data_IF_052658993919
#
_entry.id   IF_052658993919
#
_cell.length_a   1.000
_cell.length_b   1.000
_cell.length_c   1.000
_cell.angle_alpha   90.00
_cell.angle_beta   90.00
_cell.angle_gamma   90.00
#
_symmetry.space_group_name_H-M   'P 1'
#
loop_
_entity.id
_entity.type
_entity.pdbx_description
1 polymer ?
#
# COMPACT_ATOMS: atom_id res chain seq x y z
N UNK A 1 -10.76 -42.82 -12.90
CA UNK A 1 -10.89 -41.08 -13.06
C UNK A 1 -11.59 -40.83 -12.64
N UNK A 2 -11.60 -39.51 -11.61
CA UNK A 2 -9.97 -39.13 -10.91
C UNK A 2 -10.46 -38.47 -10.16
N UNK A 3 -9.90 -38.69 -8.82
CA UNK A 3 -10.32 -37.65 -7.77
C UNK A 3 -9.49 -36.38 -7.48
N UNK A 4 -9.38 -35.38 -8.09
CA UNK A 4 -8.95 -34.20 -7.75
C UNK A 4 -8.76 -34.06 -6.22
N UNK A 5 -7.94 -33.60 -5.95
CA UNK A 5 -7.19 -33.29 -4.42
C UNK A 5 -7.71 -31.41 -3.76
N UNK A 6 -8.42 -31.20 -2.98
CA UNK A 6 -8.50 -29.79 -3.00
C UNK A 6 -7.85 -30.01 -1.40
N UNK A 7 -6.60 -29.75 -1.73
CA UNK A 7 -5.76 -30.04 -0.30
C UNK A 7 -4.30 -28.90 0.31
N UNK A 8 -4.37 -27.53 -0.66
CA UNK A 8 -3.66 -26.85 -0.40
C UNK A 8 -3.66 -25.29 0.62
N UNK A 9 -4.62 -25.35 1.18
CA UNK A 9 -4.87 -23.83 1.74
C UNK A 9 -4.96 -24.15 3.63
N UNK A 10 -5.09 -25.33 4.17
CA UNK A 10 -5.61 -25.72 5.79
C UNK A 10 -3.83 -25.84 6.19
N UNK A 11 -2.88 -26.50 4.76
CA UNK A 11 -1.66 -27.23 5.84
C UNK A 11 -0.87 -25.99 5.64
N UNK A 12 -1.10 -24.83 5.18
CA UNK A 12 0.03 -23.52 5.02
C UNK A 12 -0.77 -22.49 6.28
N UNK A 13 -1.85 -22.92 6.59
CA UNK A 13 -2.35 -22.16 7.53
C UNK A 13 -1.97 -22.83 9.08
N UNK A 14 -2.56 -24.06 8.63
CA UNK A 14 -1.80 -24.98 10.10
C UNK A 14 -0.51 -25.40 10.22
N UNK A 15 0.50 -24.87 9.74
CA UNK A 15 1.81 -24.75 9.92
C UNK A 15 2.04 -23.31 10.19
N UNK A 16 1.90 -22.35 9.54
CA UNK A 16 1.92 -20.79 10.32
C UNK A 16 1.26 -20.69 11.72
N UNK A 17 0.29 -21.83 12.36
CA UNK A 17 -0.50 -21.66 13.67
C UNK A 17 0.27 -22.23 14.51
N UNK A 18 0.88 -23.38 13.66
CA UNK A 18 2.13 -24.86 15.04
C UNK A 18 3.14 -23.59 15.44
N UNK A 19 3.65 -22.29 14.46
CA UNK A 19 4.58 -21.67 14.57
C UNK A 19 3.94 -20.50 15.76
N UNK A 20 2.77 -20.12 15.69
CA UNK A 20 1.83 -19.35 16.27
C UNK A 20 1.85 -19.62 17.32
N UNK A 21 2.49 -21.33 18.13
CA UNK A 21 2.65 -21.68 19.42
C UNK A 21 2.83 -21.06 20.65
N UNK A 22 3.89 -19.59 20.23
CA UNK A 22 4.14 -18.55 21.06
C UNK A 22 3.03 -17.29 19.87
N UNK A 23 2.35 -17.25 20.54
CA UNK A 23 1.46 -15.89 19.81
C UNK A 23 2.79 -14.52 19.76
N UNK A 24 2.44 -14.19 19.20
CA UNK A 24 3.40 -12.82 19.05
C UNK A 24 2.67 -11.59 20.08
N UNK A 25 3.80 -11.61 21.02
CA UNK A 25 3.48 -10.37 21.79
C UNK A 25 3.25 -9.16 20.90
N UNK A 26 4.07 -8.45 20.76
CA UNK A 26 4.51 -7.53 19.91
C UNK A 26 4.41 -7.41 18.13
N UNK A 27 4.48 -5.86 17.38
CA UNK A 27 4.68 -5.91 16.25
C UNK A 27 6.05 -6.41 15.17
N UNK A 28 7.13 -6.39 16.16
CA UNK A 28 8.45 -6.47 15.95
C UNK A 28 8.56 -8.01 16.08
N UNK A 29 8.27 -8.86 17.25
CA UNK A 29 7.97 -10.26 17.18
C UNK A 29 7.23 -10.70 15.89
N UNK A 30 5.75 -10.25 15.62
CA UNK A 30 4.71 -10.68 14.53
C UNK A 30 6.16 -10.37 13.33
N UNK A 31 6.67 -9.41 13.05
CA UNK A 31 7.62 -9.20 12.06
C UNK A 31 8.94 -10.32 11.57
N UNK A 32 9.46 -10.89 12.74
CA UNK A 32 10.48 -11.59 13.19
C UNK A 32 9.79 -12.84 12.44
N UNK A 33 8.90 -13.35 12.69
CA UNK A 33 8.11 -14.60 12.49
C UNK A 33 8.09 -14.18 11.43
N UNK A 34 7.26 -13.16 10.48
CA UNK A 34 6.83 -13.39 9.29
C UNK A 34 7.82 -14.00 8.43
N UNK A 35 8.99 -13.08 8.67
CA UNK A 35 10.66 -12.91 8.00
C UNK A 35 10.89 -14.49 8.22
N UNK A 36 10.89 -15.13 9.28
CA UNK A 36 11.38 -16.61 9.57
C UNK A 36 10.68 -17.58 8.53
N UNK A 37 9.54 -17.13 8.27
CA UNK A 37 8.25 -17.99 7.90
C UNK A 37 8.91 -17.71 6.04
N UNK A 38 8.92 -16.56 5.69
CA UNK A 38 9.75 -16.57 4.57
C UNK A 38 10.98 -17.04 4.13
N UNK A 39 12.11 -16.69 4.80
CA UNK A 39 13.40 -17.58 5.05
C UNK A 39 13.18 -18.85 4.45
N UNK A 40 12.05 -19.62 5.19
CA UNK A 40 11.77 -21.50 4.97
C UNK A 40 10.95 -21.24 3.94
N UNK A 41 10.55 -20.98 3.17
CA UNK A 41 9.97 -20.51 1.97
C UNK A 41 8.40 -21.06 2.39
N UNK A 42 8.03 -21.19 3.19
CA UNK A 42 6.73 -20.77 4.32
C UNK A 42 5.35 -19.98 3.83
N UNK A 43 6.09 -18.91 3.04
CA UNK A 43 5.86 -17.22 3.13
C UNK A 43 6.63 -16.89 1.54
N UNK A 44 5.87 -17.00 0.39
CA UNK A 44 6.57 -16.27 -0.64
C UNK A 44 7.01 -14.66 -0.67
N UNK A 45 7.91 -14.49 -1.57
CA UNK A 45 7.96 -13.04 -1.08
C UNK A 45 7.24 -11.70 -1.23
N UNK A 46 5.94 -11.94 -2.54
CA UNK A 46 5.36 -11.05 -2.78
C UNK A 46 4.35 -10.79 -1.48
N UNK A 47 3.93 -11.89 -0.75
CA UNK A 47 3.11 -12.40 0.51
C UNK A 47 3.40 -11.58 1.87
N UNK A 48 5.03 -11.96 1.74
CA UNK A 48 5.68 -11.20 2.51
C UNK A 48 5.66 -9.66 2.42
N UNK A 49 5.79 -9.43 1.60
CA UNK A 49 6.07 -7.69 1.42
C UNK A 49 4.72 -6.95 1.18
N UNK A 50 3.82 -7.69 0.59
CA UNK A 50 2.44 -7.18 1.23
C UNK A 50 1.86 -6.82 2.52
N UNK A 51 2.49 -7.86 3.53
CA UNK A 51 1.92 -7.80 5.08
C UNK A 51 2.86 -6.89 5.44
N UNK A 52 4.12 -6.96 5.10
CA UNK A 52 5.07 -5.37 5.19
C UNK A 52 4.82 -4.25 5.20
N UNK A 53 4.49 -4.02 4.39
CA UNK A 53 3.88 -2.68 3.62
C UNK A 53 2.62 -2.46 3.94
N UNK A 54 1.79 -3.15 4.94
CA UNK A 54 0.40 -3.01 5.15
C UNK A 54 0.67 -3.04 6.35
N UNK A 55 1.35 -3.65 7.05
CA UNK A 55 1.61 -2.95 8.80
C UNK A 55 1.93 -1.56 8.97
N UNK A 56 3.58 -1.87 7.90
CA UNK A 56 4.24 -0.12 7.92
C UNK A 56 3.46 1.31 7.42
N UNK A 57 2.27 1.13 6.47
CA UNK A 57 1.13 1.55 6.21
C UNK A 57 0.34 1.74 7.65
N UNK A 58 0.17 1.10 8.31
CA UNK A 58 -0.72 1.13 9.36
C UNK A 58 -0.07 2.45 10.48
N UNK A 59 1.53 2.44 10.67
CA UNK A 59 1.60 3.32 11.23
C UNK A 59 1.71 5.12 10.91
N UNK A 60 2.22 5.32 9.16
CA UNK A 60 2.27 5.93 8.70
C UNK A 60 1.30 7.45 8.87
N UNK A 61 1.81 8.68 8.74
CA UNK A 61 1.00 9.43 9.30
C UNK A 61 0.53 10.21 7.47
N UNK A 62 -0.77 10.92 7.50
CA UNK A 62 -0.52 11.29 6.19
C UNK A 62 0.04 12.63 5.62
N UNK A 63 0.86 13.57 6.47
CA UNK A 63 2.09 14.27 6.23
C UNK A 63 3.17 13.24 6.04
N UNK A 64 3.12 12.30 6.28
CA UNK A 64 4.50 11.27 5.97
C UNK A 64 4.67 10.92 4.32
N UNK A 65 3.35 10.76 3.79
CA UNK A 65 2.96 10.47 2.54
C UNK A 65 2.40 11.41 1.84
N UNK A 66 1.95 12.70 2.21
CA UNK A 66 1.19 13.71 1.53
C UNK A 66 2.43 14.11 0.33
N UNK A 67 1.76 14.83 -0.79
CA UNK A 67 2.61 15.59 -1.45
C UNK A 67 2.40 16.55 -0.83
N UNK A 68 3.94 17.83 -0.50
CA UNK A 68 3.81 18.81 -0.08
C UNK A 68 3.34 19.95 -0.92
N UNK A 69 2.17 20.56 -0.53
CA UNK A 69 1.28 22.33 -1.04
C UNK A 69 2.34 22.78 -1.93
N UNK A 70 3.83 23.09 -1.85
CA UNK A 70 4.48 23.94 -2.99
C UNK A 70 4.93 22.96 -4.23
N UNK A 71 4.56 21.78 -4.25
CA UNK A 71 4.98 20.77 -5.13
C UNK A 71 3.62 20.56 -6.15
N UNK A 72 2.62 20.47 -5.45
CA UNK A 72 1.19 20.25 -6.20
C UNK A 72 1.05 20.85 -7.13
N UNK A 73 0.80 20.50 -8.31
CA UNK A 73 0.21 20.86 -9.63
C UNK A 73 -1.18 21.25 -9.48
N UNK A 74 -1.28 22.33 -9.59
CA UNK A 74 -3.22 22.64 -9.63
C UNK A 74 -3.96 23.07 -10.60
N UNK A 75 -4.97 23.66 -10.79
CA UNK A 75 -5.39 24.39 -11.76
C UNK A 75 -6.47 25.25 -11.22
N UNK A 76 -6.43 26.27 -12.21
CA UNK A 76 -7.21 27.31 -11.71
C UNK A 76 -8.84 27.44 -11.90
N UNK A 77 -9.76 27.87 -10.81
CA UNK A 77 -11.28 27.65 -11.86
C UNK A 77 -11.28 28.91 -13.09
N UNK A 78 -10.82 29.48 -12.95
CA UNK A 78 -10.83 30.60 -14.22
C UNK A 78 -9.93 30.08 -15.81
N UNK A 79 -9.27 28.79 -15.32
CA UNK A 79 -8.71 28.53 -16.17
C UNK A 79 -9.16 27.88 -17.41
N UNK A 80 -8.07 28.51 -19.05
CA UNK A 80 -9.32 28.11 -19.95
C UNK A 80 -9.26 26.59 -20.51
N UNK A 81 -9.48 25.86 -20.92
CA UNK A 81 -10.01 24.63 -21.27
C UNK A 81 -8.48 24.05 -21.83
N UNK A 82 -8.45 25.10 -22.72
CA UNK A 82 -6.93 24.67 -23.63
C UNK A 82 -5.89 24.50 -22.70
N UNK A 83 -5.85 25.50 -21.91
CA UNK A 83 -4.40 25.29 -20.45
C UNK A 83 -4.48 24.25 -19.61
N UNK A 84 -5.75 24.06 -19.29
CA UNK A 84 -6.09 22.27 -18.55
C UNK A 84 -5.27 21.51 -19.12
N UNK A 85 -6.08 21.39 -20.52
CA UNK A 85 -5.48 20.26 -21.36
C UNK A 85 -4.31 19.75 -21.42
N UNK A 86 -3.37 21.34 -21.80
CA UNK A 86 -1.87 20.86 -21.55
C UNK A 86 -1.26 21.26 -20.43
N UNK A 87 -2.06 21.20 -19.38
CA UNK A 87 -1.31 21.40 -18.10
C UNK A 87 -1.08 19.14 -18.06
N UNK A 88 -2.83 18.83 -18.43
CA UNK A 88 -2.72 17.28 -17.66
C UNK A 88 -1.89 16.68 -19.31
N UNK A 89 -1.48 17.31 -20.18
CA UNK A 89 -0.90 15.93 -21.00
C UNK A 89 0.70 16.34 -20.31
N UNK A 90 0.90 17.29 -20.30
CA UNK A 90 2.48 17.91 -19.56
C UNK A 90 2.98 17.23 -18.44
N UNK A 91 2.10 17.12 -17.57
CA UNK A 91 2.03 16.96 -16.43
C UNK A 91 1.82 15.12 -15.47
N UNK A 92 1.34 14.57 -16.93
CA UNK A 92 0.69 12.86 -16.91
C UNK A 92 0.11 12.62 -15.54
N UNK A 93 -0.24 13.47 -14.54
CA UNK A 93 -1.46 12.94 -13.24
C UNK A 93 -2.52 12.82 -13.98
N UNK A 94 -3.78 12.06 -12.91
CA UNK A 94 -4.65 12.04 -13.21
C UNK A 94 -5.95 12.71 -12.43
N UNK A 95 -5.42 13.35 -11.46
CA UNK A 95 -6.05 14.52 -10.86
C UNK A 95 -5.67 15.80 -10.34
N UNK A 96 -5.70 16.54 -10.39
CA UNK A 96 -5.41 18.25 -10.08
C UNK A 96 -6.37 18.73 -8.99
N UNK A 97 -6.04 19.37 -8.23
CA UNK A 97 -6.51 20.24 -6.94
C UNK A 97 -7.06 21.20 -7.98
N UNK A 98 -8.24 21.69 -7.91
CA UNK A 98 -8.67 22.91 -8.52
C UNK A 98 -8.57 23.90 -7.28
N UNK A 99 -8.66 25.25 -7.72
CA UNK A 99 -8.39 26.06 -6.81
C UNK A 99 -9.11 27.55 -7.15
N UNK A 100 -9.44 28.32 -6.26
CA UNK A 100 -10.11 29.70 -6.87
C UNK A 100 -9.43 31.06 -5.70
N UNK A 101 -8.51 31.81 -6.31
CA UNK A 101 -7.92 32.86 -5.97
C UNK A 101 -6.76 32.51 -4.94
N UNK A 102 -6.83 31.61 -4.15
CA UNK A 102 -5.59 30.95 -2.88
C UNK A 102 -5.69 29.45 -3.13
N UNK A 103 -4.63 29.30 -2.84
CA UNK A 103 -4.53 27.62 -2.89
C UNK A 103 -5.08 27.14 -1.80
N UNK A 104 -5.31 28.10 -0.58
CA UNK A 104 -6.23 27.36 0.38
C UNK A 104 -7.83 27.00 0.45
N UNK A 105 -8.07 27.83 -1.02
CA UNK A 105 -9.84 27.20 -1.70
C UNK A 105 -9.64 26.62 -2.53
N UNK A 106 -9.42 25.59 -2.53
CA UNK A 106 -9.84 24.27 -3.28
C UNK A 106 -10.81 23.47 -3.47
#
# INVERSE_FOLDING_TARGET
>A
METASTGGKAGLLERLSSLLMREPEDREQLMQLLHSAHQRKLLDADAFGIIEGALAASEMRVRDVMVPRPLMEVVEVGDSLHTVIERVNSTAHSRFPVICDTPDNV
#
